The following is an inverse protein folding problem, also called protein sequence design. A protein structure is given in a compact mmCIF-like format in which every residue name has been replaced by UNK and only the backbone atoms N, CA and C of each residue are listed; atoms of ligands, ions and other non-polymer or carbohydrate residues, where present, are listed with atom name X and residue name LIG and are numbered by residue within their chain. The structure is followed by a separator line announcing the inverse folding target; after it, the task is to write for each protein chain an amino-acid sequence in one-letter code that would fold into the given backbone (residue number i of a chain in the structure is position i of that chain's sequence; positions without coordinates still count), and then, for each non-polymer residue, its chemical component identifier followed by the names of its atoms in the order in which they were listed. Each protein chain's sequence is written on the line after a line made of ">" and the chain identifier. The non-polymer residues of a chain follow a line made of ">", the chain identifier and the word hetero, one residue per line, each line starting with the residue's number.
data_IF_157607969872
#
_entry.id   IF_157607969872
#
_cell.length_a   1.000
_cell.length_b   1.000
_cell.length_c   1.000
_cell.angle_alpha   90.00
_cell.angle_beta   90.00
_cell.angle_gamma   90.00
#
_symmetry.space_group_name_H-M   'P 1'
#
loop_
_entity.id
_entity.type
_entity.pdbx_description
1 polymer ?
#
# COMPACT_ATOMS: atom_id res chain seq x y z
N UNK A 1 -11.41 20.22 3.32
CA UNK A 1 -11.88 19.30 2.56
C UNK A 1 -12.53 18.04 3.65
N UNK A 2 -13.89 18.15 3.83
CA UNK A 2 -14.84 17.58 5.02
C UNK A 2 -14.13 16.05 4.57
N UNK A 3 -13.94 15.68 5.90
CA UNK A 3 -13.29 14.84 6.53
C UNK A 3 -14.45 13.31 5.92
N UNK A 4 -14.56 12.51 5.13
CA UNK A 4 -15.46 11.07 5.18
C UNK A 4 -15.84 10.49 6.18
N UNK A 5 -15.90 10.90 7.32
CA UNK A 5 -16.27 9.38 8.00
C UNK A 5 -17.26 9.06 7.65
N UNK A 6 -16.78 8.11 6.97
CA UNK A 6 -17.93 7.00 6.42
C UNK A 6 -18.27 5.73 7.93
N UNK A 7 -19.28 6.30 8.61
CA UNK A 7 -19.99 5.79 9.96
C UNK A 7 -20.63 4.13 9.47
N UNK A 8 -20.28 3.88 8.07
CA UNK A 8 -20.99 2.71 7.85
C UNK A 8 -20.06 1.38 8.65
N UNK A 9 -20.73 0.42 9.01
CA UNK A 9 -20.57 -0.86 9.72
C UNK A 9 -19.95 -1.97 8.17
N UNK A 10 -18.95 -1.93 8.35
CA UNK A 10 -18.27 -3.03 7.34
C UNK A 10 -18.14 -4.38 7.47
N UNK A 11 -18.27 -5.02 6.85
CA UNK A 11 -18.21 -6.62 6.85
C UNK A 11 -17.27 -6.98 7.63
N UNK A 12 -17.24 -7.75 8.92
CA UNK A 12 -16.59 -8.57 9.99
C UNK A 12 -15.61 -9.68 9.69
N UNK A 13 -16.15 -10.64 8.30
CA UNK A 13 -16.04 -11.47 8.03
C UNK A 13 -16.20 -11.99 6.41
N UNK A 14 -16.40 -13.19 5.80
CA UNK A 14 -16.62 -13.56 4.97
C UNK A 14 -18.19 -13.57 4.29
N UNK A 15 -19.21 -14.03 5.23
CA UNK A 15 -20.20 -14.50 5.10
C UNK A 15 -21.08 -12.94 5.33
N UNK A 16 -20.75 -11.64 6.01
CA UNK A 16 -21.30 -10.37 6.55
C UNK A 16 -20.97 -9.87 4.72
N UNK A 17 -19.78 -10.04 4.22
CA UNK A 17 -19.38 -9.62 3.01
C UNK A 17 -20.39 -10.14 2.02
N UNK A 18 -20.14 -11.32 1.92
CA UNK A 18 -21.05 -12.05 0.49
C UNK A 18 -22.56 -11.61 0.83
N UNK A 19 -23.06 -11.40 2.56
CA UNK A 19 -24.55 -11.12 2.32
C UNK A 19 -24.62 -9.57 1.83
N UNK A 20 -23.70 -8.76 2.07
CA UNK A 20 -23.73 -6.96 1.83
C UNK A 20 -23.68 -6.81 0.04
N UNK A 21 -22.92 -7.94 -0.02
CA UNK A 21 -22.48 -7.76 -1.67
C UNK A 21 -22.97 -9.32 -2.50
N UNK A 22 -24.14 -9.64 -2.33
CA UNK A 22 -24.63 -10.79 -2.70
C UNK A 22 -24.97 -10.46 -4.17
N UNK A 23 -25.00 -9.67 -4.90
CA UNK A 23 -25.32 -9.62 -6.21
C UNK A 23 -24.78 -8.24 -6.80
N UNK A 24 -24.70 -8.70 -8.35
CA UNK A 24 -23.75 -7.12 -9.00
C UNK A 24 -24.73 -5.74 -8.79
N UNK A 25 -25.97 -5.81 -8.45
CA UNK A 25 -26.56 -4.02 -8.06
C UNK A 25 -26.09 -3.60 -6.57
N UNK A 26 -26.00 -4.48 -5.70
CA UNK A 26 -25.68 -4.10 -4.41
C UNK A 26 -24.21 -3.56 -4.83
N UNK A 27 -23.64 -4.08 -5.50
CA UNK A 27 -22.06 -3.04 -6.03
C UNK A 27 -22.28 -1.82 -6.42
N UNK A 28 -23.22 -1.85 -7.74
CA UNK A 28 -23.29 -0.49 -8.38
C UNK A 28 -24.07 0.34 -7.07
N UNK A 29 -25.07 -0.03 -6.36
CA UNK A 29 -25.29 0.62 -5.16
C UNK A 29 -24.36 1.38 -3.97
N UNK A 30 -23.58 0.80 -4.15
CA UNK A 30 -22.12 1.10 -2.96
C UNK A 30 -21.25 1.95 -4.01
N UNK A 31 -20.81 1.45 -4.66
CA UNK A 31 -20.01 2.58 -5.95
C UNK A 31 -20.69 3.81 -5.96
N UNK A 32 -22.00 3.97 -6.29
CA UNK A 32 -22.68 5.08 -6.30
C UNK A 32 -22.98 5.51 -5.21
N UNK A 33 -23.30 5.11 -3.66
CA UNK A 33 -23.44 6.45 -2.78
C UNK A 33 -21.29 6.48 -2.44
N UNK A 34 -20.63 5.78 -2.97
CA UNK A 34 -19.56 6.31 -2.33
C UNK A 34 -19.12 7.73 -3.60
N UNK A 35 -19.79 7.78 -4.54
CA UNK A 35 -19.25 8.59 -5.77
C UNK A 35 -20.25 9.69 -5.40
N UNK A 36 -21.25 9.74 -4.96
CA UNK A 36 -22.54 10.83 -4.89
C UNK A 36 -23.19 10.26 -3.53
N UNK A 37 -22.38 11.12 -2.50
CA UNK A 37 -22.75 11.04 -0.93
C UNK A 37 -24.57 11.42 -0.89
N UNK A 38 -24.38 12.93 -1.27
CA UNK A 38 -25.46 13.68 -1.33
C UNK A 38 -26.05 13.37 -2.19
N UNK A 39 -26.77 12.30 -2.63
CA UNK A 39 -27.07 11.96 -4.46
C UNK A 39 -26.46 12.42 -5.58
N UNK A 40 -27.00 11.76 -6.45
CA UNK A 40 -26.41 12.37 -7.63
C UNK A 40 -26.08 13.91 -8.17
N UNK A 41 -24.49 14.32 -9.14
CA UNK A 41 -24.45 15.49 -9.14
C UNK A 41 -23.82 15.76 -10.53
N UNK A 42 -24.95 16.05 -11.73
CA UNK A 42 -23.75 15.99 -12.96
C UNK A 42 -22.62 17.09 -12.83
N UNK A 43 -21.46 16.19 -13.55
CA UNK A 43 -20.25 17.16 -13.53
C UNK A 43 -20.26 18.30 -14.48
N UNK A 44 -21.40 17.84 -15.15
CA UNK A 44 -21.26 19.00 -16.83
C UNK A 44 -21.90 20.55 -16.19
N UNK A 45 -22.93 19.99 -15.32
CA UNK A 45 -24.13 20.96 -15.28
C UNK A 45 -24.87 21.47 -14.21
N UNK A 46 -24.10 20.93 -13.09
CA UNK A 46 -24.56 20.88 -11.61
C UNK A 46 -25.82 20.00 -11.54
N UNK A 47 -26.81 19.73 -12.41
CA UNK A 47 -27.93 19.11 -12.01
C UNK A 47 -28.16 17.81 -11.13
N UNK A 48 -28.94 17.89 -10.30
CA UNK A 48 -29.22 16.21 -9.70
C UNK A 48 -30.39 15.35 -10.27
N UNK A 49 -30.93 15.57 -11.46
CA UNK A 49 -31.58 14.72 -11.51
C UNK A 49 -31.10 13.68 -12.86
N UNK A 50 -31.57 12.42 -12.34
CA UNK A 50 -30.81 11.82 -13.87
C UNK A 50 -32.41 10.36 -14.06
N UNK A 51 -31.62 9.28 -15.11
CA UNK A 51 -32.65 8.22 -15.65
C UNK A 51 -30.67 7.65 -15.64
N UNK A 52 -31.20 6.34 -15.45
CA UNK A 52 -30.04 4.88 -15.40
C UNK A 52 -30.50 4.06 -17.02
N UNK A 53 -29.49 4.07 -17.49
CA UNK A 53 -29.43 3.22 -18.98
C UNK A 53 -29.05 1.59 -18.34
N UNK A 54 -29.52 1.16 -19.44
CA UNK A 54 -29.39 -0.57 -19.32
C UNK A 54 -27.87 -1.23 -19.43
N UNK A 55 -27.01 0.32 -19.48
CA UNK A 55 -25.36 -0.09 -19.69
C UNK A 55 -25.38 0.65 -18.20
N UNK A 56 -25.71 0.45 -17.02
CA UNK A 56 -25.42 1.20 -16.20
C UNK A 56 -24.97 2.45 -16.13
N UNK A 57 -25.28 3.41 -16.82
CA UNK A 57 -24.61 4.75 -17.16
C UNK A 57 -25.93 5.61 -16.53
N UNK A 58 -25.45 6.39 -15.84
CA UNK A 58 -26.62 7.60 -15.41
C UNK A 58 -26.08 8.86 -16.23
N UNK A 59 -27.44 8.95 -16.66
CA UNK A 59 -27.58 10.18 -17.73
C UNK A 59 -27.86 11.28 -17.24
N UNK A 60 -27.72 12.46 -17.02
CA UNK A 60 -28.38 13.76 -16.44
C UNK A 60 -29.52 13.98 -17.73
N UNK A 61 -30.52 14.68 -16.70
CA UNK A 61 -31.50 15.05 -16.99
C UNK A 61 -31.94 16.39 -18.28
N UNK A 62 -30.70 17.06 -18.21
CA UNK A 62 -30.39 18.46 -18.07
C UNK A 62 -29.52 18.26 -19.60
N UNK A 63 -28.86 17.87 -19.67
CA UNK A 63 -27.65 18.44 -20.58
C UNK A 63 -27.22 17.02 -21.21
N UNK A 64 -27.61 15.50 -20.86
CA UNK A 64 -27.64 14.34 -21.42
C UNK A 64 -26.49 13.87 -21.05
N UNK A 65 -25.30 14.30 -20.53
CA UNK A 65 -23.95 14.22 -20.13
C UNK A 65 -23.93 12.77 -19.24
N UNK A 66 -23.28 11.80 -19.62
CA UNK A 66 -23.64 10.34 -19.10
C UNK A 66 -22.16 9.95 -18.37
N UNK A 67 -23.09 9.79 -17.09
CA UNK A 67 -21.67 9.55 -15.96
C UNK A 67 -21.38 7.83 -15.92
N UNK A 68 -20.29 7.22 -15.73
CA UNK A 68 -20.29 5.47 -15.41
C UNK A 68 -19.51 5.81 -13.68
N UNK A 69 -19.83 4.41 -13.07
CA UNK A 69 -19.62 4.50 -11.67
C UNK A 69 -17.99 4.07 -11.53
N UNK A 70 -17.55 3.54 -12.96
CA UNK A 70 -16.16 2.55 -12.93
C UNK A 70 -15.18 3.68 -13.91
N UNK A 71 -15.52 4.76 -14.60
CA UNK A 71 -14.61 5.67 -15.28
C UNK A 71 -14.04 6.72 -14.24
N UNK A 72 -12.90 6.72 -14.83
CA UNK A 72 -11.55 7.20 -14.16
C UNK A 72 -11.25 6.48 -12.86
N UNK A 73 -11.50 5.11 -12.33
CA UNK A 73 -11.07 4.24 -11.47
C UNK A 73 -10.36 3.27 -12.03
N UNK A 74 -10.27 2.34 -10.98
CA UNK A 74 -9.21 1.18 -11.14
C UNK A 74 -9.92 0.18 -11.98
N UNK A 75 -11.19 0.37 -11.87
CA UNK A 75 -12.21 -0.46 -12.35
C UNK A 75 -12.91 -0.26 -14.00
N UNK A 76 -12.01 0.99 -14.30
CA UNK A 76 -12.05 1.47 -15.85
C UNK A 76 -11.71 -0.03 -16.52
N UNK A 77 -13.05 0.65 -17.85
CA UNK A 77 -12.78 -0.70 -18.88
C UNK A 77 -12.94 -2.13 -18.27
N UNK A 78 -13.30 -2.38 -17.38
CA UNK A 78 -13.35 -4.02 -17.25
C UNK A 78 -14.65 -4.64 -17.24
N UNK A 79 -14.15 -5.97 -17.55
CA UNK A 79 -15.22 -6.82 -18.58
C UNK A 79 -15.49 -7.83 -17.56
N UNK A 80 -15.68 -7.83 -16.66
CA UNK A 80 -15.90 -8.42 -15.50
C UNK A 80 -16.66 -7.90 -14.16
N UNK A 81 -17.54 -9.15 -13.67
CA UNK A 81 -18.50 -8.38 -13.38
C UNK A 81 -17.62 -7.47 -11.71
N UNK A 82 -18.30 -6.34 -11.36
CA UNK A 82 -18.15 -5.49 -9.90
C UNK A 82 -18.02 -6.43 -9.10
N UNK A 83 -18.88 -7.69 -8.68
CA UNK A 83 -18.87 -8.38 -7.63
C UNK A 83 -17.50 -9.10 -7.67
N UNK A 84 -17.05 -9.52 -8.59
CA UNK A 84 -15.60 -10.33 -9.10
C UNK A 84 -14.26 -9.13 -8.34
N UNK A 85 -14.41 -7.97 -8.48
CA UNK A 85 -13.79 -6.92 -8.22
C UNK A 85 -13.60 -6.51 -6.35
N UNK A 86 -14.66 -6.83 -6.07
CA UNK A 86 -15.00 -6.38 -4.42
C UNK A 86 -14.64 -7.94 -3.53
N UNK A 87 -14.59 -9.07 -4.32
CA UNK A 87 -14.20 -10.06 -3.75
C UNK A 87 -12.45 -10.10 -3.78
N UNK A 88 -12.12 -9.29 -5.14
CA UNK A 88 -10.43 -9.26 -4.91
C UNK A 88 -10.16 -8.51 -4.10
N UNK A 89 -10.58 -7.33 -4.09
CA UNK A 89 -10.44 -6.39 -2.99
C UNK A 89 -10.52 -6.51 -1.30
N UNK A 90 -11.78 -7.58 -1.40
CA UNK A 90 -11.98 -7.98 0.21
C UNK A 90 -10.48 -8.85 0.31
N UNK A 91 -10.22 -9.72 -0.43
CA UNK A 91 -9.18 -11.17 0.01
C UNK A 91 -7.85 -10.17 -0.04
N UNK A 92 -7.69 -9.41 -0.83
CA UNK A 92 -6.24 -8.76 -0.98
C UNK A 92 -6.41 -7.71 0.17
N UNK A 93 -6.99 -7.11 1.28
CA UNK A 93 -7.32 -6.36 2.06
C UNK A 93 -7.14 -7.24 3.38
N UNK A 94 -7.81 -8.01 3.62
CA UNK A 94 -8.37 -9.23 4.80
C UNK A 94 -6.87 -10.20 4.82
N UNK A 95 -6.56 -11.11 3.74
CA UNK A 95 -5.95 -12.38 4.09
C UNK A 95 -4.43 -11.56 4.13
N UNK A 96 -4.07 -11.79 5.80
CA UNK A 96 -3.08 -11.57 6.41
C UNK A 96 -1.64 -12.27 5.82
N UNK A 97 -1.50 -12.93 5.31
CA UNK A 97 -0.45 -13.56 4.49
C UNK A 97 -0.32 -12.73 3.05
N UNK A 98 -1.07 -11.89 2.54
CA UNK A 98 -1.69 -11.22 1.46
C UNK A 98 -2.11 -12.43 0.36
N UNK A 99 -2.34 -12.19 -1.01
CA UNK A 99 -2.67 -12.98 -1.87
C UNK A 99 -1.68 -13.26 -3.39
N UNK A 100 -1.50 -14.06 -3.91
CA UNK A 100 -0.72 -14.32 -5.07
C UNK A 100 -1.66 -14.20 -6.21
N UNK A 101 -1.49 -14.30 -7.65
CA UNK A 101 -1.84 -14.09 -8.83
C UNK A 101 -2.33 -15.84 -9.33
N UNK A 102 -2.09 -16.39 -9.04
CA UNK A 102 -2.36 -18.00 -8.92
C UNK A 102 -3.90 -18.14 -8.18
N UNK A 103 -3.81 -18.08 -6.84
CA UNK A 103 -4.39 -18.06 -5.51
C UNK A 103 -6.15 -17.05 -6.37
N UNK A 104 -5.61 -15.84 -6.63
CA UNK A 104 -6.61 -15.25 -7.47
C UNK A 104 -7.57 -15.38 -7.96
N UNK A 105 -6.73 -16.19 -9.00
CA UNK A 105 -6.75 -16.56 -10.54
C UNK A 105 -8.07 -17.87 -10.14
N UNK A 106 -7.67 -18.82 -9.61
CA UNK A 106 -8.46 -19.84 -8.86
C UNK A 106 -10.08 -19.47 -7.83
N UNK A 107 -9.50 -19.01 -7.12
CA UNK A 107 -10.59 -18.18 -6.29
C UNK A 107 -12.14 -17.00 -6.72
N UNK A 108 -11.33 -16.84 -7.66
CA UNK A 108 -12.39 -16.14 -8.96
C UNK A 108 -12.88 -16.69 -10.13
N UNK A 109 -12.28 -17.63 -10.55
CA UNK A 109 -12.17 -18.33 -11.98
C UNK A 109 -12.00 -17.76 -13.06
N UNK A 110 -11.06 -16.98 -13.24
CA UNK A 110 -10.35 -16.39 -14.02
C UNK A 110 -9.27 -16.70 -14.87
N UNK A 111 -10.17 -16.70 -16.35
CA UNK A 111 -9.51 -17.46 -17.64
C UNK A 111 -7.94 -17.39 -17.90
N UNK A 112 -7.55 -16.34 -17.19
CA UNK A 112 -5.46 -16.16 -17.35
C UNK A 112 -4.63 -15.66 -15.77
N UNK A 113 -3.95 -16.53 -15.85
CA UNK A 113 -2.79 -15.64 -14.84
C UNK A 113 -2.88 -14.23 -15.20
N UNK A 114 -2.47 -13.94 -16.56
CA UNK A 114 -2.32 -12.59 -16.80
C UNK A 114 -3.48 -11.68 -15.75
N UNK A 115 -4.44 -12.13 -16.08
CA UNK A 115 -5.64 -11.13 -15.24
C UNK A 115 -5.34 -11.14 -13.95
N UNK A 116 -5.11 -12.11 -13.49
CA UNK A 116 -5.25 -11.88 -11.91
C UNK A 116 -3.67 -10.90 -11.35
N UNK A 117 -2.92 -11.17 -12.36
CA UNK A 117 -1.80 -10.76 -12.04
C UNK A 117 -2.43 -9.18 -12.02
N UNK A 118 -2.42 -8.59 -13.11
CA UNK A 118 -2.85 -7.46 -13.62
C UNK A 118 -3.72 -6.68 -12.47
N UNK A 119 -4.89 -7.53 -12.18
CA UNK A 119 -5.72 -7.04 -11.33
C UNK A 119 -4.80 -6.47 -9.74
N UNK A 120 -4.22 -7.74 -9.34
CA UNK A 120 -3.43 -6.93 -8.50
C UNK A 120 -1.99 -5.99 -8.28
N UNK A 121 -1.71 -5.72 -9.25
CA UNK A 121 -0.87 -4.77 -9.93
C UNK A 121 -2.52 -3.05 -9.53
N UNK A 122 -2.84 -3.60 -10.30
CA UNK A 122 -4.11 -2.36 -9.80
C UNK A 122 -4.00 -1.96 -8.21
N UNK A 123 -4.55 -2.94 -7.92
CA UNK A 123 -5.07 -3.08 -6.03
C UNK A 123 -3.29 -2.55 -5.68
N UNK A 124 -2.37 -3.16 -5.66
CA UNK A 124 -1.55 -2.39 -5.04
C UNK A 124 -0.82 -0.50 -5.58
N UNK A 125 -1.47 0.00 -6.75
CA UNK A 125 -1.06 0.93 -7.14
C UNK A 125 -2.21 2.04 -6.02
N UNK A 126 -3.43 1.47 -5.83
CA UNK A 126 -4.71 1.87 -4.90
C UNK A 126 -4.02 2.02 -3.29
N UNK A 127 -3.43 1.23 -2.44
CA UNK A 127 -2.36 1.78 -1.64
C UNK A 127 -2.08 2.38 -1.44
N UNK A 128 -1.56 3.30 -1.68
CA UNK A 128 -0.98 4.72 -1.70
C UNK A 128 -1.74 5.84 -1.75
N UNK A 129 -1.97 6.67 -0.39
CA UNK A 129 -2.62 7.87 -0.58
C UNK A 129 -1.33 8.95 -1.02
N UNK A 130 -1.86 9.53 -1.81
CA UNK A 130 -0.87 10.96 -2.13
C UNK A 130 -0.46 11.86 -1.13
N UNK A 131 -1.31 12.03 -0.06
CA UNK A 131 -1.99 13.32 1.02
C UNK A 131 -1.41 12.18 2.05
N UNK A 132 -0.61 11.55 2.73
CA UNK A 132 0.01 10.81 3.44
C UNK A 132 0.86 11.40 4.87
N UNK A 133 0.19 11.31 5.89
CA UNK A 133 1.03 12.36 7.26
C UNK A 133 2.32 11.32 7.00
N UNK A 134 3.32 12.42 7.26
CA UNK A 134 4.60 11.95 7.31
C UNK A 134 4.74 11.61 8.90
N UNK A 135 5.71 10.63 8.90
CA UNK A 135 6.17 9.57 10.37
C UNK A 135 6.52 10.62 11.12
N UNK A 136 6.55 10.28 12.36
CA UNK A 136 6.98 11.71 13.64
C UNK A 136 7.16 10.80 14.63
N UNK A 137 7.78 11.87 15.68
CA UNK A 137 8.69 11.34 17.04
C UNK A 137 9.48 10.41 16.65
N UNK A 138 10.27 9.01 17.26
CA UNK A 138 11.43 8.67 16.97
C UNK A 138 11.20 7.95 15.71
N UNK A 139 12.15 7.92 14.65
CA UNK A 139 12.01 6.91 13.50
C UNK A 139 13.70 6.19 13.54
N UNK A 140 13.30 4.88 13.65
CA UNK A 140 14.53 4.60 13.13
C UNK A 140 14.88 3.72 11.81
N UNK A 141 15.58 4.55 10.91
CA UNK A 141 16.12 4.55 9.41
C UNK A 141 17.32 3.80 9.00
N UNK A 142 16.74 3.12 8.23
CA UNK A 142 18.01 1.78 7.27
C UNK A 142 17.85 1.06 6.23
N UNK A 143 18.84 1.04 5.64
CA UNK A 143 18.61 0.45 3.90
C UNK A 143 18.96 -1.77 4.46
N UNK A 144 17.97 -2.24 3.85
CA UNK A 144 18.53 -3.27 3.20
C UNK A 144 18.29 -3.89 1.88
N UNK A 145 18.54 -5.15 1.89
CA UNK A 145 19.08 -5.70 0.16
C UNK A 145 18.03 -6.79 0.11
N UNK A 146 16.93 -6.57 -1.13
CA UNK A 146 16.26 -8.20 -1.68
C UNK A 146 17.17 -8.45 -3.04
N UNK A 147 17.03 -10.02 -2.96
CA UNK A 147 17.42 -10.71 -4.11
C UNK A 147 17.98 -11.85 -3.55
N UNK A 148 18.63 -12.74 -4.72
CA UNK A 148 19.49 -13.67 -4.09
C UNK A 148 20.50 -13.69 -3.76
N UNK A 149 21.44 -15.10 -3.32
CA UNK A 149 22.70 -14.96 -3.19
C UNK A 149 23.44 -15.02 -4.51
N UNK A 150 24.55 -14.12 -5.11
CA UNK A 150 25.45 -14.31 -6.24
C UNK A 150 26.05 -14.58 -5.80
N UNK A 151 27.75 -15.04 -6.38
CA UNK A 151 29.29 -14.89 -6.14
C UNK A 151 29.36 -13.76 -6.64
N UNK A 152 30.70 -12.69 -5.72
CA UNK A 152 30.93 -11.41 -5.75
C UNK A 152 30.77 -10.50 -4.55
N UNK A 153 30.52 -9.25 -4.73
CA UNK A 153 30.45 -8.27 -3.69
C UNK A 153 29.74 -8.50 -3.09
N UNK A 154 29.85 -9.04 -1.90
CA UNK A 154 28.16 -8.48 -0.69
C UNK A 154 27.85 -7.06 0.12
N UNK A 155 26.70 -6.91 0.22
CA UNK A 155 26.41 -5.32 0.91
C UNK A 155 26.59 -4.34 -0.18
N UNK A 156 26.60 -3.21 0.09
CA UNK A 156 26.74 -2.05 -0.47
C UNK A 156 27.29 -2.09 -1.90
N UNK A 157 26.65 -2.11 -3.19
CA UNK A 157 27.41 -2.87 -4.56
C UNK A 157 27.26 -3.73 -4.94
N UNK A 158 26.32 -4.53 -3.80
CA UNK A 158 25.80 -5.83 -5.38
C UNK A 158 25.09 -5.59 -6.24
N UNK A 159 25.06 -5.69 -7.36
CA UNK A 159 24.15 -5.00 -8.71
C UNK A 159 22.81 -5.92 -8.60
N UNK A 160 23.42 -6.91 -8.44
CA UNK A 160 22.52 -8.05 -8.56
C UNK A 160 20.81 -7.90 -7.41
N UNK A 161 21.28 -6.93 -6.35
CA UNK A 161 19.97 -6.88 -5.62
C UNK A 161 19.51 -5.60 -5.42
N UNK A 162 17.89 -5.57 -5.17
CA UNK A 162 17.53 -3.88 -5.04
C UNK A 162 17.61 -3.30 -3.88
N UNK A 163 18.09 -2.43 -3.83
CA UNK A 163 18.49 -1.46 -2.23
C UNK A 163 16.90 -0.95 -1.87
N UNK A 164 16.60 -1.20 -0.49
CA UNK A 164 15.35 -0.60 -0.35
C UNK A 164 15.49 -0.28 1.29
N UNK A 165 15.36 1.32 1.17
CA UNK A 165 15.23 2.35 2.17
C UNK A 165 13.80 1.99 2.97
N UNK A 166 14.32 2.03 4.42
CA UNK A 166 13.19 1.49 5.46
C UNK A 166 12.97 2.83 6.65
N UNK A 167 11.38 3.13 6.89
CA UNK A 167 11.59 4.23 8.15
C UNK A 167 10.66 3.74 8.85
N UNK A 168 11.01 3.27 10.17
CA UNK A 168 9.88 2.86 11.13
C UNK A 168 9.49 3.62 12.60
N UNK A 169 8.32 3.85 12.62
CA UNK A 169 8.06 4.70 13.83
C UNK A 169 8.20 3.99 15.26
N UNK A 170 8.96 4.48 16.06
CA UNK A 170 8.98 3.59 17.28
C UNK A 170 7.73 4.47 18.20
N UNK A 171 7.19 3.04 19.28
CA UNK A 171 6.25 3.82 19.76
C UNK A 171 6.58 3.10 21.13
N UNK A 172 7.09 3.57 22.28
CA UNK A 172 7.57 2.18 23.51
C UNK A 172 8.90 1.11 22.28
N UNK A 173 7.75 0.65 23.13
CA UNK A 173 8.55 -1.40 22.70
C UNK A 173 7.64 -1.58 21.61
N UNK A 174 6.85 -0.99 20.77
CA UNK A 174 5.51 -1.59 19.51
C UNK A 174 6.27 -0.27 18.22
N UNK A 175 6.20 -0.58 17.47
CA UNK A 175 6.41 -0.14 16.24
C UNK A 175 5.12 0.57 15.95
N UNK A 176 5.47 1.58 15.48
CA UNK A 176 4.37 2.75 14.93
C UNK A 176 3.68 2.02 13.07
N UNK A 177 3.81 3.19 12.77
CA UNK A 177 3.86 3.20 10.99
C UNK A 177 5.28 3.09 10.55
N UNK A 178 5.28 2.52 9.14
CA UNK A 178 6.54 2.39 8.36
C UNK A 178 6.03 3.27 7.14
N UNK A 179 7.17 3.07 6.23
CA UNK A 179 7.96 3.30 4.86
C UNK A 179 8.79 3.16 4.24
N UNK A 180 8.58 2.68 3.15
CA UNK A 180 9.73 1.74 2.18
C UNK A 180 9.60 2.58 0.96
N UNK A 181 10.94 2.36 0.58
CA UNK A 181 10.82 2.73 -0.82
C UNK A 181 12.43 2.28 -1.48
N UNK A 182 12.29 1.66 -2.82
CA UNK A 182 13.16 1.28 -3.43
C UNK A 182 14.12 2.31 -4.03
N UNK A 183 15.16 2.50 -4.01
CA UNK A 183 16.22 3.23 -4.24
C UNK A 183 17.90 2.77 -4.98
N UNK A 184 17.84 3.37 -5.94
CA UNK A 184 18.92 3.21 -6.70
C UNK A 184 20.50 2.70 -5.77
N UNK A 185 20.63 3.26 -5.37
CA UNK A 185 21.75 3.75 -3.89
C UNK A 185 21.85 3.93 -2.73
N UNK A 186 22.54 3.81 -2.11
CA UNK A 186 22.82 4.07 -0.42
C UNK A 186 23.39 5.75 -0.56
N UNK A 187 23.41 6.68 -1.33
CA UNK A 187 24.16 8.02 -1.76
C UNK A 187 23.00 8.50 -0.95
N UNK A 188 23.79 9.28 -0.32
CA UNK A 188 23.29 10.48 0.69
C UNK A 188 21.96 11.43 0.02
N UNK A 189 22.06 11.85 -1.42
CA UNK A 189 20.92 12.24 -2.12
C UNK A 189 19.51 11.61 -2.22
N UNK A 190 19.72 10.33 -2.34
CA UNK A 190 18.61 9.29 -1.94
C UNK A 190 18.44 8.87 -1.03
N UNK A 191 18.85 8.56 0.06
CA UNK A 191 18.72 8.77 1.55
C UNK A 191 18.07 10.39 2.14
N UNK A 192 18.72 11.41 1.70
CA UNK A 192 17.70 12.59 2.14
C UNK A 192 16.63 12.69 1.68
N UNK A 193 16.13 12.73 -0.11
CA UNK A 193 15.01 12.66 -0.27
C UNK A 193 13.75 11.68 0.24
N UNK A 194 14.31 10.35 0.57
CA UNK A 194 13.16 9.53 1.22
C UNK A 194 13.25 10.15 2.79
N UNK A 195 13.61 10.48 3.42
CA UNK A 195 13.81 11.25 4.91
C UNK A 195 12.92 12.65 4.55
N UNK A 196 13.49 13.75 3.84
CA UNK A 196 12.24 14.53 4.10
C UNK A 196 11.28 14.42 2.88
N UNK A 197 10.63 13.48 2.17
CA UNK A 197 9.23 12.99 1.36
C UNK A 197 8.76 12.07 2.75
N UNK A 198 9.44 11.51 3.59
CA UNK A 198 8.44 10.68 4.76
C UNK A 198 8.50 11.07 6.25
N UNK A 199 9.18 11.45 6.22
CA UNK A 199 9.67 11.84 7.99
C UNK A 199 9.57 13.27 8.13
N UNK A 200 8.64 13.60 9.29
CA UNK A 200 8.60 14.83 9.93
C UNK A 200 9.72 15.90 10.54
N UNK A 201 10.46 16.23 10.41
CA UNK A 201 11.23 18.08 10.56
C UNK A 201 11.83 17.37 12.06
N UNK A 202 10.60 17.78 13.06
CA UNK A 202 10.24 17.58 14.14
C UNK A 202 10.75 16.36 14.86
N UNK A 203 11.59 15.22 14.19
CA UNK A 203 11.36 13.71 14.40
C UNK A 203 12.84 13.96 15.22
N UNK A 204 13.51 12.46 15.90
CA UNK A 204 14.39 12.21 16.38
C UNK A 204 14.59 10.64 15.24
N UNK A 205 16.08 10.77 14.32
CA UNK A 205 16.17 9.78 13.49
C UNK A 205 17.21 8.85 14.58
N UNK A 206 16.80 7.80 14.50
CA UNK A 206 17.76 6.60 14.71
C UNK A 206 18.49 6.19 13.56
N UNK A 207 19.63 5.78 13.06
CA UNK A 207 20.53 5.10 12.15
C UNK A 207 21.67 4.63 12.16
N UNK A 208 22.27 3.81 11.69
CA UNK A 208 23.46 3.31 11.68
C UNK A 208 24.63 3.80 11.66
N UNK A 209 26.30 4.09 11.68
CA UNK A 209 26.64 4.49 11.67
C UNK A 209 27.35 4.98 10.26
N UNK A 210 26.43 4.43 9.20
CA UNK A 210 26.76 4.84 7.57
C UNK A 210 27.03 6.26 7.27
N UNK A 211 28.07 7.01 6.56
CA UNK A 211 28.39 8.11 6.43
C UNK A 211 27.25 8.88 5.16
N UNK A 212 26.57 8.26 4.69
CA UNK A 212 25.24 8.75 3.76
C UNK A 212 24.58 9.49 4.70
N UNK A 213 24.29 8.83 6.14
CA UNK A 213 23.32 9.50 7.10
C UNK A 213 23.83 10.78 7.77
N UNK A 214 25.23 10.90 7.51
CA UNK A 214 25.88 12.45 8.05
C UNK A 214 25.18 13.43 8.02
N UNK A 215 24.98 14.03 6.66
CA UNK A 215 24.26 15.26 6.36
C UNK A 215 23.04 15.76 6.68
N UNK A 216 22.16 14.51 7.54
CA UNK A 216 20.92 14.94 8.28
C UNK A 216 20.66 15.64 9.07
N UNK A 217 21.29 15.79 10.31
CA UNK A 217 21.32 17.08 10.87
C UNK A 217 21.90 18.19 10.55
N UNK A 218 22.43 18.44 9.52
CA UNK A 218 22.47 19.98 8.36
C UNK A 218 21.09 20.71 8.27
N UNK A 219 19.73 19.64 7.95
CA UNK A 219 18.73 19.74 7.35
C UNK A 219 17.84 19.96 9.08
N UNK A 220 18.70 19.81 9.74
CA UNK A 220 17.38 20.15 10.98
C UNK A 220 16.69 19.02 11.96
N UNK A 221 16.99 18.14 11.46
CA UNK A 221 16.71 16.81 12.30
C UNK A 221 17.43 16.58 13.44
N UNK A 222 17.29 16.30 14.80
CA UNK A 222 17.61 15.53 15.08
C UNK A 222 18.10 14.05 15.16
N UNK A 223 19.28 13.84 14.98
CA UNK A 223 19.57 12.68 14.55
C UNK A 223 21.07 12.00 15.69
N UNK A 224 20.37 10.86 15.56
CA UNK A 224 21.13 9.68 16.80
C UNK A 224 21.98 8.57 15.93
N UNK A 225 23.04 8.32 16.18
CA UNK A 225 23.60 7.76 15.15
C UNK A 225 24.22 6.13 16.09
N UNK A 226 23.78 4.80 15.94
CA UNK A 226 23.92 3.85 16.52
C UNK A 226 25.13 3.00 16.22
N UNK A 227 26.26 3.29 16.65
CA UNK A 227 27.59 2.48 15.82
C UNK A 227 27.68 1.38 16.60
N UNK A 228 27.65 0.14 16.04
CA UNK A 228 27.90 -0.89 15.94
C UNK A 228 29.72 -1.44 16.72
N UNK A 229 29.66 -1.61 18.17
CA UNK A 229 30.64 -2.37 18.61
C UNK A 229 30.73 -3.76 18.40
N UNK A 230 32.28 -3.64 17.98
CA UNK A 230 33.12 -5.27 17.64
C UNK A 230 31.94 -6.61 18.36
N UNK A 231 31.71 -6.50 19.66
CA UNK A 231 31.24 -7.46 20.56
C UNK A 231 30.00 -7.01 20.85
N UNK A 232 29.17 -6.74 20.45
CA UNK A 232 27.60 -6.75 20.56
C UNK A 232 26.83 -7.58 18.88
N UNK A 233 25.82 -8.48 19.24
CA UNK A 233 24.83 -8.76 18.65
C UNK A 233 24.35 -7.58 17.91
N UNK A 234 24.73 -7.81 16.28
CA UNK A 234 24.02 -7.20 14.47
C UNK A 234 22.91 -7.04 15.11
N UNK A 235 21.83 -7.85 15.58
CA UNK A 235 20.61 -7.78 15.92
C UNK A 235 19.81 -6.72 16.38
N UNK A 236 20.55 -5.70 17.37
CA UNK A 236 20.04 -5.12 18.37
C UNK A 236 20.33 -3.58 17.88
N UNK A 237 20.92 -3.34 16.78
CA UNK A 237 21.02 -1.72 16.31
C UNK A 237 20.12 -1.22 15.86
N UNK A 238 19.02 -1.37 15.25
CA UNK A 238 18.18 -0.97 14.69
C UNK A 238 16.94 -2.23 15.16
N UNK A 239 16.75 -2.82 15.46
CA UNK A 239 15.38 -3.83 16.12
C UNK A 239 14.62 -3.65 15.16
N UNK A 240 14.17 -2.62 15.31
CA UNK A 240 12.83 -2.47 14.36
C UNK A 240 12.81 -2.12 12.81
N UNK A 241 13.53 -2.08 12.26
CA UNK A 241 13.92 -1.68 11.04
C UNK A 241 14.35 -3.50 10.19
N UNK A 242 15.05 -3.99 11.37
CA UNK A 242 15.22 -5.65 11.41
C UNK A 242 14.01 -6.49 11.36
N UNK A 243 13.20 -6.29 11.92
CA UNK A 243 11.74 -6.95 11.78
C UNK A 243 11.15 -6.83 10.99
N UNK A 244 11.26 -5.15 10.42
CA UNK A 244 9.94 -4.71 8.79
C UNK A 244 10.96 -5.40 7.94
N UNK A 245 11.86 -5.62 7.58
CA UNK A 245 12.91 -5.88 6.86
C UNK A 245 12.67 -7.81 6.85
N UNK A 246 13.08 -8.31 7.94
CA UNK A 246 12.38 -9.94 8.32
C UNK A 246 10.97 -9.79 7.85
N UNK A 247 10.27 -9.62 8.37
CA UNK A 247 8.50 -9.76 8.10
C UNK A 247 8.48 -9.70 6.23
N UNK A 248 9.19 -8.76 5.60
CA UNK A 248 8.61 -8.25 4.26
C UNK A 248 9.52 -9.23 3.47
N UNK A 249 10.83 -9.89 3.70
CA UNK A 249 11.57 -11.05 2.94
C UNK A 249 10.48 -12.45 2.66
N UNK A 250 9.96 -12.27 4.40
CA UNK A 250 8.88 -13.65 4.63
C UNK A 250 8.10 -13.68 3.80
N UNK A 251 7.54 -12.50 3.16
CA UNK A 251 6.22 -12.20 2.70
C UNK A 251 6.40 -12.33 0.76
N UNK A 252 7.71 -11.92 0.69
CA UNK A 252 8.08 -12.17 -1.02
C UNK A 252 8.49 -13.28 -0.61
N UNK A 253 9.16 -14.58 0.26
CA UNK A 253 9.44 -15.87 -0.15
C UNK A 253 8.16 -16.95 0.05
N UNK A 254 7.75 -16.04 1.01
CA UNK A 254 6.62 -17.00 1.39
C UNK A 254 4.85 -17.30 0.20
N UNK A 255 4.51 -15.82 -0.15
CA UNK A 255 3.65 -15.38 -0.97
C UNK A 255 3.84 -15.51 -2.47
N UNK A 256 4.67 -14.98 -2.61
CA UNK A 256 5.53 -14.77 -3.77
C UNK A 256 6.32 -15.77 -4.56
N UNK A 257 6.93 -16.46 -3.34
CA UNK A 257 7.67 -17.59 -4.03
C UNK A 257 8.46 -16.89 -4.21
N UNK A 258 9.10 -16.18 -3.68
CA UNK A 258 10.70 -15.31 -4.23
C UNK A 258 10.63 -14.90 -5.49
N UNK A 259 9.73 -14.35 -6.14
CA UNK A 259 9.29 -13.97 -8.01
C UNK A 259 8.63 -12.32 -7.73
N UNK A 260 9.83 -11.43 -7.63
CA UNK A 260 9.83 -10.11 -7.77
C UNK A 260 10.73 -9.62 -8.35
N UNK A 261 10.43 -9.06 -9.69
CA UNK A 261 11.38 -7.80 -10.76
C UNK A 261 11.10 -6.85 -9.91
N UNK A 262 12.55 -6.43 -10.44
CA UNK A 262 12.56 -5.00 -9.73
C UNK A 262 11.86 -3.34 -10.09
N UNK A 263 11.30 -3.97 -11.36
CA UNK A 263 10.12 -2.92 -11.88
C UNK A 263 9.09 -2.75 -11.24
N UNK A 264 8.61 -3.54 -10.52
CA UNK A 264 7.22 -3.98 -9.69
C UNK A 264 7.36 -4.02 -8.02
N UNK A 265 8.62 -4.07 -7.73
CA UNK A 265 8.83 -4.14 -6.51
C UNK A 265 8.41 -3.19 -5.21
N UNK A 266 8.41 -2.00 -5.86
CA UNK A 266 7.59 -0.66 -5.17
C UNK A 266 6.46 -1.12 -5.00
N UNK A 267 5.45 -1.73 -5.87
CA UNK A 267 4.31 -2.08 -5.60
C UNK A 267 3.42 -2.93 -4.65
N UNK A 268 4.87 -4.11 -4.68
CA UNK A 268 4.74 -4.87 -3.35
C UNK A 268 5.51 -4.23 -1.85
N UNK A 269 6.19 -3.53 -1.87
CA UNK A 269 6.40 -2.53 -0.54
C UNK A 269 5.27 -1.68 -0.08
N UNK A 270 4.43 -0.87 -1.01
CA UNK A 270 3.16 -0.43 -0.96
C UNK A 270 2.23 -1.61 -0.43
N UNK A 271 1.91 -1.96 -1.40
CA UNK A 271 1.02 -3.43 -0.37
C UNK A 271 1.51 -3.62 0.98
N UNK A 272 2.49 -4.27 1.56
CA UNK A 272 3.25 -4.65 2.40
C UNK A 272 3.03 -3.12 3.56
N UNK A 273 3.31 -2.27 3.24
CA UNK A 273 3.38 -0.62 4.48
C UNK A 273 1.98 -0.67 4.72
N UNK A 274 1.05 -0.80 3.25
CA UNK A 274 -0.49 -0.78 3.59
C UNK A 274 -1.35 -1.74 4.75
N UNK A 275 -0.72 -3.41 4.29
CA UNK A 275 -1.06 -4.43 5.63
C UNK A 275 -0.12 -3.86 6.73
N UNK A 276 0.77 -3.23 6.49
CA UNK A 276 1.49 -3.30 8.36
C UNK A 276 0.58 -2.44 9.06
N UNK A 277 0.45 -1.03 8.28
CA UNK A 277 0.36 0.24 8.84
C UNK A 277 -1.20 0.16 9.42
N UNK A 278 -1.87 -0.88 8.74
CA UNK A 278 -3.12 -1.61 9.55
C UNK A 278 -3.39 -2.68 10.22
N UNK A 279 -2.10 -3.11 10.23
CA UNK A 279 -2.25 -4.45 11.57
C UNK A 279 -2.79 -4.34 12.19
N UNK A 280 -3.36 -3.03 13.09
CA UNK A 280 -4.05 -3.15 14.89
C UNK A 280 -5.36 -2.74 14.39
N UNK A 281 -5.90 -2.59 13.08
CA UNK A 281 -7.62 -2.37 13.06
C UNK A 281 -7.88 -3.58 13.43
N UNK A 282 -8.76 -3.14 14.29
CA UNK A 282 -9.72 -4.14 15.42
C UNK A 282 -10.64 -4.65 13.79
N UNK A 283 -11.29 -3.84 13.07
CA UNK A 283 -12.25 -4.22 11.98
C UNK A 283 -11.54 -4.39 10.41
N UNK A 284 -11.61 -5.96 10.09
CA UNK A 284 -11.10 -6.29 8.74
C UNK A 284 -11.63 -5.99 7.70
N UNK A 285 -13.15 -5.38 7.84
CA UNK A 285 -13.86 -4.49 6.64
C UNK A 285 -13.15 -3.25 6.60
N UNK A 286 -12.80 -2.45 7.40
CA UNK A 286 -12.13 -1.36 7.62
C UNK A 286 -11.03 -0.80 6.41
N UNK A 287 -10.07 -2.29 5.92
CA UNK A 287 -8.78 -1.96 5.48
C UNK A 287 -9.40 -2.07 3.93
N UNK A 288 -10.85 -2.60 3.60
CA UNK A 288 -11.73 -2.48 2.63
C UNK A 288 -11.54 -0.93 1.73
N UNK A 289 -11.38 0.00 2.55
CA UNK A 289 -11.34 1.36 2.29
C UNK A 289 -10.27 2.13 2.20
#
# INVERSE_FOLDING_TARGET
>A
MTDFIITEDFPKNESEFDERFSNEQMCYDYLFKIRWPQGFICRRCAHTVYWKSSRNLYICRRCEHQHSLTAGTMLHSSKKPLRCWFKAMWWFTTRKSGINALSLQELLGLGSYSTAWIWLQKLRRCTIRTEREKLSGIVEVDEFYLGGQHPGKRGRGAQHKSVIVAAAEKKGRQLGRIRLQVIDDCSYNNLERFIAQNIDQTSTLITDGWCGYKPVQKQGYEHQRVLQTKAEDKSHVLPGINLVASLFKRLILGTFHGHCDRKHLQHYLNEYVFRFNRRTTKHVGKRFM
#
